data_IF_145503613047
#
_entry.id   IF_145503613047
#
_cell.length_a   1.000
_cell.length_b   1.000
_cell.length_c   1.000
_cell.angle_alpha   90.00
_cell.angle_beta   90.00
_cell.angle_gamma   90.00
#
_symmetry.space_group_name_H-M   'P 1'
#
loop_
_entity.id
_entity.type
_entity.pdbx_description
1 polymer ?
#
# COMPACT_ATOMS: atom_id res chain seq x y z
N UNK A 1 -5.22 -19.38 -5.86
CA UNK A 1 -3.81 -17.55 -7.42
C UNK A 1 -4.88 -17.24 -7.03
N UNK A 2 -4.24 -15.84 -6.37
CA UNK A 2 -4.83 -14.09 -6.65
C UNK A 2 -4.92 -14.23 -8.22
N UNK A 3 -5.59 -13.09 -8.34
CA UNK A 3 -6.33 -12.80 -9.97
C UNK A 3 -6.34 -11.49 -9.86
N UNK A 4 -5.57 -10.71 -10.92
CA UNK A 4 -5.39 -9.72 -10.69
C UNK A 4 -6.92 -9.20 -11.60
N UNK A 5 -7.54 -7.69 -11.21
CA UNK A 5 -8.83 -7.57 -12.05
C UNK A 5 -8.07 -5.50 -12.64
N UNK A 6 -7.92 -5.67 -13.66
CA UNK A 6 -7.44 -4.39 -14.21
C UNK A 6 -8.48 -3.36 -14.56
N UNK A 7 -8.45 -2.44 -13.89
CA UNK A 7 -9.33 -0.89 -14.15
C UNK A 7 -8.79 0.01 -13.88
N UNK A 8 -9.25 0.80 -15.77
CA UNK A 8 -8.63 2.15 -16.35
C UNK A 8 -9.41 2.99 -15.93
N UNK A 9 -8.97 3.92 -16.40
CA UNK A 9 -9.76 5.63 -15.70
C UNK A 9 -10.86 5.15 -16.54
N UNK A 10 -11.71 6.30 -15.59
CA UNK A 10 -13.08 6.11 -15.97
C UNK A 10 -14.13 5.11 -15.21
N UNK A 11 -13.60 3.74 -15.23
CA UNK A 11 -14.07 2.81 -14.46
C UNK A 11 -13.63 2.20 -13.04
N UNK A 12 -15.17 1.17 -12.55
CA UNK A 12 -14.72 1.19 -11.34
C UNK A 12 -15.04 -0.34 -11.34
N UNK A 13 -14.51 -1.19 -10.54
CA UNK A 13 -14.84 -2.40 -9.94
C UNK A 13 -16.19 -2.31 -9.35
N UNK A 14 -17.05 -3.86 -9.49
CA UNK A 14 -18.24 -3.49 -9.28
C UNK A 14 -18.79 -4.25 -8.14
N UNK A 15 -17.15 -5.34 -7.83
CA UNK A 15 -17.25 -5.93 -6.57
C UNK A 15 -16.09 -5.77 -5.85
N UNK A 16 -16.18 -5.81 -4.73
CA UNK A 16 -15.29 -5.54 -3.40
C UNK A 16 -15.01 -6.53 -2.21
N UNK A 17 -13.94 -7.08 -2.34
CA UNK A 17 -14.00 -8.34 -1.34
C UNK A 17 -12.77 -8.03 -0.05
N UNK A 18 -13.45 -7.31 1.41
CA UNK A 18 -12.83 -6.92 2.20
C UNK A 18 -11.10 -7.93 2.55
N UNK A 19 -9.83 -7.44 2.75
CA UNK A 19 -8.48 -8.10 2.89
C UNK A 19 -8.10 -8.56 1.54
N UNK A 20 -8.75 -7.76 0.03
CA UNK A 20 -8.24 -7.66 -1.16
C UNK A 20 -7.43 -6.21 -1.02
N UNK A 21 -6.81 -6.02 -1.79
CA UNK A 21 -6.05 -4.66 -1.82
C UNK A 21 -5.70 -3.90 -3.24
N UNK A 22 -5.37 -3.34 -3.32
CA UNK A 22 -5.21 -2.16 -5.16
C UNK A 22 -3.82 -1.68 -4.98
N UNK A 23 -3.46 -1.99 -6.19
CA UNK A 23 -2.25 -1.24 -6.80
C UNK A 23 -2.64 0.26 -7.44
N UNK A 24 -2.28 1.00 -7.59
CA UNK A 24 -2.68 2.13 -8.05
C UNK A 24 -1.59 3.06 -8.98
N UNK A 25 -1.42 3.67 -9.88
CA UNK A 25 -0.96 4.80 -10.53
C UNK A 25 -1.59 6.18 -10.71
N UNK A 26 -0.47 7.13 -9.71
CA UNK A 26 -0.96 8.12 -9.56
C UNK A 26 -0.29 9.20 -10.48
N UNK A 27 -0.69 10.31 -10.87
CA UNK A 27 0.06 11.03 -11.27
C UNK A 27 0.57 12.26 -10.46
N UNK A 28 0.82 12.51 -9.23
CA UNK A 28 1.15 13.89 -8.48
C UNK A 28 2.67 13.58 -8.22
N UNK A 29 2.97 14.57 -7.79
CA UNK A 29 4.65 14.84 -7.40
C UNK A 29 5.32 13.70 -6.93
N UNK A 30 5.36 13.35 -5.55
CA UNK A 30 5.46 12.89 -5.07
C UNK A 30 5.43 11.07 -5.90
N UNK A 31 4.14 10.76 -6.58
CA UNK A 31 3.93 9.62 -7.08
C UNK A 31 4.84 9.16 -8.40
N UNK A 32 5.53 10.07 -8.68
CA UNK A 32 6.51 10.32 -9.95
C UNK A 32 7.80 10.20 -9.52
N UNK A 33 8.17 10.76 -8.46
CA UNK A 33 9.34 10.48 -7.77
C UNK A 33 9.34 9.00 -7.29
N UNK A 34 8.26 7.87 -6.62
CA UNK A 34 8.33 6.56 -6.42
C UNK A 34 8.74 6.01 -7.13
N UNK A 35 8.05 6.05 -8.51
CA UNK A 35 8.01 5.44 -9.68
C UNK A 35 9.94 5.67 -10.35
N UNK A 36 10.13 6.89 -10.21
CA UNK A 36 11.71 6.81 -10.64
C UNK A 36 12.60 6.59 -10.02
N UNK A 37 12.06 6.10 -8.46
CA UNK A 37 13.24 5.40 -7.37
C UNK A 37 13.01 3.90 -8.31
N UNK A 38 12.02 3.51 -8.18
CA UNK A 38 11.66 1.93 -8.44
C UNK A 38 11.86 1.56 -10.00
N UNK A 39 12.08 2.59 -10.84
CA UNK A 39 12.66 2.13 -12.09
C UNK A 39 14.29 2.10 -12.38
N UNK A 40 14.59 2.65 -11.04
CA UNK A 40 16.39 2.62 -11.02
C UNK A 40 16.76 1.12 -10.64
N UNK A 41 15.41 0.81 -9.84
CA UNK A 41 15.95 -0.65 -9.01
C UNK A 41 14.96 -2.34 -9.42
N UNK A 42 14.05 -1.55 -10.59
CA UNK A 42 13.20 -2.32 -11.25
C UNK A 42 13.56 -2.33 -13.13
N UNK A 43 14.29 -3.18 -13.39
CA UNK A 43 15.05 -2.98 -14.58
C UNK A 43 15.15 -4.35 -15.87
N UNK A 44 15.29 -4.07 -16.88
CA UNK A 44 14.83 -5.35 -17.79
C UNK A 44 13.63 -5.75 -17.34
N UNK A 45 13.59 -7.09 -17.58
CA UNK A 45 12.31 -8.49 -17.20
C UNK A 45 11.03 -7.46 -16.08
N UNK A 46 11.56 -6.85 -15.28
CA UNK A 46 11.26 -6.42 -13.70
C UNK A 46 10.42 -5.25 -14.41
N UNK A 47 11.10 -4.21 -15.04
CA UNK A 47 10.80 -2.92 -15.33
C UNK A 47 9.26 -3.05 -15.67
N UNK A 48 8.47 -3.95 -15.69
CA UNK A 48 6.99 -3.44 -15.45
C UNK A 48 6.00 -3.05 -14.50
N UNK A 49 6.76 -3.71 -13.63
CA UNK A 49 6.80 -3.56 -12.32
C UNK A 49 6.84 -2.26 -11.21
N UNK A 50 7.04 -1.41 -11.95
CA UNK A 50 7.89 -0.38 -11.09
C UNK A 50 6.63 0.97 -11.77
N UNK A 51 5.69 0.55 -12.42
CA UNK A 51 4.68 1.28 -12.73
C UNK A 51 3.96 1.80 -11.33
N UNK A 52 3.52 0.91 -10.83
CA UNK A 52 2.56 1.07 -9.58
C UNK A 52 3.62 2.24 -8.77
N UNK A 53 2.70 3.00 -8.16
CA UNK A 53 3.14 4.19 -7.11
C UNK A 53 2.26 4.30 -5.60
N UNK A 54 1.22 3.46 -5.62
CA UNK A 54 0.25 3.37 -4.08
C UNK A 54 -0.05 2.17 -4.09
N UNK A 55 -0.62 2.01 -2.91
CA UNK A 55 -1.09 0.58 -2.66
C UNK A 55 -2.47 0.68 -1.66
N UNK A 56 -3.33 0.28 -1.14
CA UNK A 56 -4.52 0.65 -0.27
C UNK A 56 -5.15 -0.78 0.23
N UNK A 57 -5.47 -1.13 0.92
CA UNK A 57 -6.25 -2.13 1.42
C UNK A 57 -8.05 -1.96 1.30
N UNK A 58 -8.55 -3.20 0.36
CA UNK A 58 -10.43 -2.90 0.61
C UNK A 58 -10.43 -3.39 1.85
N UNK A 59 -11.39 -2.66 2.59
CA UNK A 59 -11.96 -3.22 3.71
C UNK A 59 -13.79 -3.17 4.35
N UNK A 60 -14.13 -2.54 2.96
CA UNK A 60 -15.25 -2.61 2.86
C UNK A 60 -15.74 -2.92 1.28
N UNK A 61 -17.55 -3.85 1.70
CA UNK A 61 -17.65 -3.96 -0.09
C UNK A 61 -18.19 -2.80 -0.72
N UNK A 62 -18.74 -1.66 -0.33
CA UNK A 62 -18.80 -0.69 -1.09
C UNK A 62 -17.59 -0.05 -1.29
N UNK A 63 -16.39 -0.52 -1.28
CA UNK A 63 -15.17 0.35 -1.94
C UNK A 63 -14.42 1.28 -1.07
N UNK A 64 -14.95 0.67 -0.01
CA UNK A 64 -14.20 1.26 1.25
C UNK A 64 -12.80 0.72 1.23
N UNK A 65 -11.67 1.95 0.95
CA UNK A 65 -10.51 1.99 1.25
C UNK A 65 -9.47 2.04 2.81
N UNK A 66 -8.48 1.40 3.16
CA UNK A 66 -8.15 2.26 4.18
C UNK A 66 -6.07 2.49 3.30
N UNK A 67 -5.69 3.11 3.39
CA UNK A 67 -4.78 4.00 2.65
C UNK A 67 -3.74 4.56 3.72
N UNK A 68 -2.61 4.37 3.50
CA UNK A 68 -1.48 5.24 4.79
C UNK A 68 -1.23 6.30 3.14
N UNK A 69 -1.08 7.76 3.41
CA UNK A 69 -0.69 8.72 2.99
C UNK A 69 -0.02 9.73 3.86
N UNK A 70 1.21 10.97 3.23
CA UNK A 70 1.83 11.74 3.39
C UNK A 70 1.50 12.19 5.09
N UNK A 71 0.01 12.89 5.28
CA UNK A 71 -0.10 13.01 6.73
C UNK A 71 -0.78 11.82 7.72
N UNK A 72 -0.74 10.58 7.22
CA UNK A 72 -1.03 9.43 7.86
C UNK A 72 -2.13 8.64 7.29
N UNK A 73 -2.87 7.72 7.73
CA UNK A 73 -3.32 6.30 7.78
C UNK A 73 -4.97 6.80 7.76
N UNK A 74 -5.70 6.72 6.94
CA UNK A 74 -7.17 7.31 6.72
C UNK A 74 -7.66 6.02 5.76
N UNK A 75 -9.73 6.24 5.73
CA UNK A 75 -10.39 5.68 5.24
C UNK A 75 -10.56 6.49 3.90
N UNK A 76 -10.66 6.05 3.03
CA UNK A 76 -11.11 6.44 1.38
C UNK A 76 -12.25 5.58 0.72
N UNK A 77 -13.12 6.22 0.01
CA UNK A 77 -13.77 5.40 -0.81
C UNK A 77 -12.92 5.26 -2.78
N UNK A 78 -13.00 4.28 -2.99
CA UNK A 78 -12.43 3.96 -4.26
C UNK A 78 -12.54 4.88 -5.54
N UNK A 79 -13.83 5.51 -5.26
CA UNK A 79 -14.13 6.58 -6.22
C UNK A 79 -12.94 7.55 -6.21
N UNK A 80 -12.02 8.15 -5.48
CA UNK A 80 -11.11 8.50 -5.59
C UNK A 80 -10.20 8.29 -6.44
N UNK A 81 -9.71 7.14 -7.03
CA UNK A 81 -8.54 6.52 -8.21
C UNK A 81 -9.59 6.39 -9.33
N UNK A 82 -11.07 7.21 -9.56
CA UNK A 82 -11.56 7.47 -10.81
C UNK A 82 -10.71 7.40 -12.06
N UNK A 83 -10.25 8.63 -11.85
CA UNK A 83 -9.42 9.48 -12.52
C UNK A 83 -8.17 8.72 -12.85
N UNK A 84 -7.49 7.91 -12.05
CA UNK A 84 -6.02 7.34 -12.25
C UNK A 84 -6.41 6.16 -12.35
N UNK A 85 -5.33 4.77 -12.94
CA UNK A 85 -5.28 3.77 -13.29
C UNK A 85 -5.18 2.86 -11.84
N UNK A 86 -6.12 2.23 -11.85
CA UNK A 86 -5.46 1.15 -10.40
C UNK A 86 -6.31 -0.26 -10.60
N UNK A 87 -5.35 -1.99 -10.10
CA UNK A 87 -5.58 -2.83 -10.51
C UNK A 87 -5.82 -3.32 -8.99
N UNK A 88 -7.21 -4.08 -9.15
CA UNK A 88 -7.92 -4.89 -7.99
C UNK A 88 -6.86 -6.07 -7.89
N UNK A 89 -5.99 -6.71 -7.03
CA UNK A 89 -5.87 -7.68 -6.77
C UNK A 89 -6.28 -8.68 -5.54
N UNK A 90 -7.46 -9.23 -6.24
CA UNK A 90 -8.57 -10.69 -5.84
C UNK A 90 -7.25 -11.79 -5.31
N UNK A 91 -7.33 -11.58 -4.00
CA UNK A 91 -6.28 -12.98 -2.86
C UNK A 91 -6.95 -14.02 -3.08
N UNK A 92 -8.42 -14.26 -3.81
CA UNK A 92 -9.53 -15.48 -3.49
C UNK A 92 -9.01 -16.13 -2.10
N UNK A 93 -8.88 -17.43 -2.67
CA UNK A 93 -8.62 -18.74 -1.33
C UNK A 93 -7.08 -18.68 -1.17
N UNK A 94 -6.63 -17.66 -1.16
CA UNK A 94 -5.34 -17.82 -0.49
C UNK A 94 -5.41 -17.12 1.03
N UNK A 95 -6.28 -15.80 0.99
CA UNK A 95 -6.23 -15.61 2.05
C UNK A 95 -7.67 -16.29 2.85
N UNK A 96 -7.79 -17.15 3.91
CA UNK A 96 -9.06 -17.63 4.61
C UNK A 96 -9.65 -16.31 4.63
N UNK A 97 -10.96 -17.12 5.45
CA UNK A 97 -12.33 -16.03 5.96
C UNK A 97 -11.78 -14.90 6.95
N UNK A 98 -10.80 -15.75 7.94
CA UNK A 98 -10.56 -15.37 9.21
C UNK A 98 -9.28 -14.62 9.14
N UNK A 99 -8.27 -15.02 7.72
CA UNK A 99 -7.08 -14.24 7.76
C UNK A 99 -7.77 -12.97 7.09
N UNK A 100 -9.24 -12.67 6.14
CA UNK A 100 -9.48 -11.39 5.59
C UNK A 100 -9.92 -10.75 7.06
N UNK A 101 -10.79 -11.26 7.81
CA UNK A 101 -11.03 -10.42 8.92
C UNK A 101 -9.99 -9.72 9.80
N UNK A 102 -9.00 -10.43 10.17
CA UNK A 102 -7.79 -9.89 10.66
C UNK A 102 -7.05 -9.09 9.56
N UNK A 103 -6.72 -9.30 8.21
CA UNK A 103 -5.96 -7.91 7.49
C UNK A 103 -7.09 -6.96 7.55
N UNK A 104 -7.99 -6.99 7.58
CA UNK A 104 -8.59 -6.09 7.48
C UNK A 104 -8.99 -5.31 8.96
N UNK A 105 -9.36 -5.89 10.16
CA UNK A 105 -9.12 -5.10 11.57
C UNK A 105 -8.11 -4.56 11.89
N UNK A 106 -6.39 -5.12 11.06
CA UNK A 106 -5.48 -4.41 11.13
C UNK A 106 -5.69 -3.32 10.73
N UNK A 107 -6.34 -3.25 9.37
CA UNK A 107 -5.78 -1.73 8.91
C UNK A 107 -7.06 -0.88 9.00
N UNK A 108 -8.41 -0.95 9.59
CA UNK A 108 -9.02 -0.36 10.01
C UNK A 108 -8.63 0.12 11.13
N UNK A 109 -7.84 -0.35 12.19
CA UNK A 109 -7.42 -0.16 13.32
C UNK A 109 -6.05 0.64 13.15
N UNK A 110 -5.41 0.82 12.00
CA UNK A 110 -4.30 1.75 11.88
C UNK A 110 -5.32 3.09 11.68
N UNK A 111 -6.41 3.66 11.78
CA UNK A 111 -6.99 4.63 10.78
C UNK A 111 -7.12 5.74 12.34
N UNK A 112 -6.77 6.85 11.28
CA UNK A 112 -6.48 8.40 12.20
C UNK A 112 -4.61 8.01 12.55
N UNK A 113 -4.03 7.25 12.63
CA UNK A 113 -2.51 7.13 13.05
C UNK A 113 -1.81 8.00 11.83
N UNK A 114 -1.25 8.99 12.88
CA UNK A 114 -0.66 10.14 11.97
C UNK A 114 0.68 10.29 11.83
N UNK A 115 1.17 9.95 10.76
CA UNK A 115 2.72 9.72 10.72
C UNK A 115 3.65 10.83 11.02
N UNK A 116 2.96 12.23 11.15
CA UNK A 116 3.84 13.24 11.49
C UNK A 116 4.04 13.41 12.98
N UNK A 117 2.80 13.25 13.77
CA UNK A 117 3.27 13.51 15.16
C UNK A 117 4.42 13.08 15.72
N UNK A 118 4.81 12.07 15.66
CA UNK A 118 5.69 10.80 16.45
C UNK A 118 7.03 11.12 16.21
N UNK A 119 7.22 11.24 14.70
CA UNK A 119 8.31 12.00 14.15
C UNK A 119 8.42 12.97 14.22
N UNK A 120 7.35 14.45 14.36
CA UNK A 120 7.72 15.71 14.70
C UNK A 120 8.64 15.27 16.38
N UNK A 121 7.95 14.82 17.40
CA UNK A 121 8.34 14.71 19.02
C UNK A 121 9.81 13.49 18.51
N UNK A 122 10.20 12.61 17.98
CA UNK A 122 11.11 12.32 17.98
C UNK A 122 12.13 12.64 17.61
N UNK A 123 11.72 13.82 16.23
CA UNK A 123 12.49 14.38 15.42
C UNK A 123 13.41 16.11 16.42
N UNK A 124 12.25 16.67 17.16
CA UNK A 124 12.50 17.63 18.29
C UNK A 124 13.11 16.39 19.66
N UNK A 125 12.99 15.11 20.21
CA UNK A 125 14.00 14.44 20.89
C UNK A 125 15.29 14.03 20.11
N UNK A 126 15.48 13.88 18.98
CA UNK A 126 16.84 13.85 18.48
C UNK A 126 17.53 15.07 18.37
N UNK A 127 17.01 16.31 18.08
CA UNK A 127 17.22 17.17 17.82
C UNK A 127 18.03 17.85 18.93
N UNK A 128 17.19 17.96 20.38
CA UNK A 128 18.32 17.90 21.37
C UNK A 128 19.03 16.59 22.18
N UNK A 129 18.73 15.54 21.60
CA UNK A 129 20.06 14.10 21.99
C UNK A 129 21.00 13.58 20.98
N UNK A 130 21.09 14.07 19.96
CA UNK A 130 22.15 14.35 18.88
C UNK A 130 22.13 12.65 18.29
N UNK A 131 21.51 12.13 18.25
CA UNK A 131 21.38 10.38 17.67
C UNK A 131 21.25 10.60 15.46
N UNK A 132 21.79 9.40 15.15
CA UNK A 132 21.96 9.42 13.71
C UNK A 132 20.51 9.12 12.98
N UNK A 133 20.59 9.95 11.86
CA UNK A 133 19.02 10.25 10.79
C UNK A 133 19.06 9.22 10.20
N UNK A 134 19.61 8.04 10.44
CA UNK A 134 19.30 6.39 9.76
C UNK A 134 18.05 6.25 10.05
N UNK A 135 17.02 7.06 11.45
CA UNK A 135 15.85 7.02 12.07
C UNK A 135 14.65 6.79 10.96
N UNK A 136 14.85 8.19 10.61
CA UNK A 136 13.96 8.80 9.44
C UNK A 136 12.90 8.68 8.55
N UNK A 137 13.95 7.34 8.09
CA UNK A 137 12.99 6.31 6.74
C UNK A 137 12.64 4.72 7.20
N UNK A 138 12.54 4.66 8.93
CA UNK A 138 11.55 3.66 9.58
C UNK A 138 10.46 3.92 9.23
N UNK A 139 9.94 5.05 9.72
CA UNK A 139 8.59 5.54 10.09
C UNK A 139 7.82 6.11 9.52
N UNK A 140 8.24 6.48 8.14
CA UNK A 140 7.46 6.53 6.89
C UNK A 140 6.53 5.11 6.91
N UNK A 141 5.53 4.89 6.95
CA UNK A 141 4.71 3.75 7.17
C UNK A 141 4.45 4.04 5.24
N UNK A 142 4.83 3.44 4.62
CA UNK A 142 4.69 3.43 2.70
C UNK A 142 3.24 2.67 2.74
N UNK A 143 2.38 3.67 2.20
CA UNK A 143 0.81 2.88 1.62
C UNK A 143 1.68 1.55 1.14
N UNK A 144 2.41 0.81 1.30
CA UNK A 144 3.06 -0.86 0.41
C UNK A 144 3.42 -1.36 1.62
N UNK A 145 3.77 -0.86 2.81
CA UNK A 145 3.78 -0.98 4.29
C UNK A 145 2.82 -1.33 5.00
N UNK A 146 1.89 -1.02 5.19
CA UNK A 146 0.49 -0.99 5.47
C UNK A 146 0.29 -2.08 4.94
N UNK A 147 -0.20 -2.05 3.40
CA UNK A 147 -0.67 -3.20 3.23
C UNK A 147 -0.27 -4.71 3.42
N UNK A 148 0.98 -4.52 3.28
CA UNK A 148 2.05 -5.65 3.97
C UNK A 148 1.83 -6.33 5.31
N UNK A 149 1.66 -5.32 6.42
CA UNK A 149 1.47 -5.38 7.73
C UNK A 149 0.11 -6.44 7.58
N UNK A 150 -1.30 -5.36 7.12
CA UNK A 150 -2.61 -5.72 7.24
C UNK A 150 -2.27 -7.44 6.61
N UNK A 151 -1.27 -7.64 5.48
CA UNK A 151 -1.68 -9.15 4.67
C UNK A 151 -1.30 -9.80 5.89
N UNK A 152 0.06 -9.46 6.29
CA UNK A 152 0.83 -10.44 7.68
C UNK A 152 0.03 -10.57 9.06
N UNK A 153 -1.00 -9.98 9.11
CA UNK A 153 -2.20 -9.96 9.93
C UNK A 153 -2.96 -10.96 9.98
N UNK A 154 -3.28 -11.14 8.37
CA UNK A 154 -4.23 -12.01 7.54
C UNK A 154 -3.69 -13.51 7.70
N UNK A 155 -2.00 -13.46 7.65
CA UNK A 155 -1.13 -14.53 7.70
C UNK A 155 -0.64 -15.11 6.17
N UNK A 156 -0.44 -14.24 5.47
CA UNK A 156 -0.01 -13.85 4.36
C UNK A 156 1.55 -12.82 3.79
N UNK A 157 1.92 -13.40 3.15
CA UNK A 157 3.33 -12.57 3.01
C UNK A 157 4.69 -12.66 3.67
N UNK A 158 4.71 -13.22 4.99
CA UNK A 158 5.30 -12.96 5.99
C UNK A 158 6.58 -12.74 5.83
N UNK A 159 7.34 -13.18 4.63
CA UNK A 159 8.58 -13.49 4.30
C UNK A 159 9.14 -11.64 3.94
N UNK A 160 7.94 -10.79 3.40
CA UNK A 160 8.13 -9.66 2.82
C UNK A 160 8.66 -8.78 4.03
N UNK A 161 9.52 -7.64 4.17
CA UNK A 161 9.76 -6.77 5.34
C UNK A 161 9.06 -5.48 4.49
N UNK A 162 7.83 -5.19 5.80
CA UNK A 162 7.03 -3.77 5.21
C UNK A 162 7.89 -2.70 5.35
N UNK A 163 9.55 -2.86 5.68
CA UNK A 163 10.30 -1.58 5.77
C UNK A 163 10.46 -1.39 4.67
N UNK A 164 10.82 -2.32 3.94
CA UNK A 164 12.02 -2.52 2.93
C UNK A 164 10.79 -2.74 1.29
N UNK A 165 9.66 -3.32 1.55
CA UNK A 165 8.72 -3.46 0.62
C UNK A 165 7.91 -2.06 -0.36
N UNK A 166 8.59 -2.18 -1.55
CA UNK A 166 7.70 -1.39 -2.52
C UNK A 166 6.24 -1.80 -3.47
N UNK A 167 5.58 -0.46 -3.90
CA UNK A 167 4.44 -1.07 -4.79
C UNK A 167 4.86 -2.34 -5.48
N UNK A 168 6.11 -2.08 -6.12
CA UNK A 168 6.71 -2.82 -7.27
C UNK A 168 7.22 -4.20 -6.71
N UNK A 169 7.24 -4.48 -5.56
CA UNK A 169 7.84 -5.56 -4.71
C UNK A 169 6.68 -6.20 -4.98
N UNK A 170 5.65 -5.90 -4.36
CA UNK A 170 3.77 -6.30 -4.03
C UNK A 170 3.30 -6.70 -5.48
N UNK A 171 3.82 -5.74 -6.78
CA UNK A 171 3.17 -5.85 -8.06
C UNK A 171 3.90 -7.41 -8.58
N UNK A 172 5.31 -7.21 -8.03
CA UNK A 172 6.08 -8.62 -8.62
C UNK A 172 5.65 -9.96 -7.98
N UNK A 173 5.44 -9.55 -6.82
CA UNK A 173 4.55 -10.71 -6.16
C UNK A 173 3.46 -11.37 -6.35
N UNK A 174 2.57 -10.76 -7.17
CA UNK A 174 1.49 -10.77 -7.61
C UNK A 174 1.20 -10.78 -8.96
N UNK A 175 2.04 -11.18 -9.63
CA UNK A 175 2.11 -10.56 -11.20
C UNK A 175 1.67 -9.50 -11.73
N UNK A 176 1.08 -8.14 -11.34
CA UNK A 176 0.26 -7.41 -11.74
C UNK A 176 1.55 -6.17 -12.33
N UNK A 177 1.01 -6.34 -13.90
CA UNK A 177 1.70 -5.60 -14.80
C UNK A 177 0.94 -4.88 -15.25
N UNK A 178 1.14 -3.41 -15.76
CA UNK A 178 0.25 -2.71 -16.52
C UNK A 178 -0.91 -3.13 -17.68
#
# INVERSE_FOLDING_TARGET
MANVERVGPGADATDFVPGDFILAHRHHLLARLISQAQERRFTGPDAPYAHWSHSAVVVGRDGSLVEAETMGVRRSPISRYRDDEYHLVRLGAELAADGRARTVAYAEGQVGQAFGYLDMLGAGLHLLFGWPLRWVRRNHEICSGLVVKALQAGGLVRDLDPALTLPADLAKKFDVRP
#
